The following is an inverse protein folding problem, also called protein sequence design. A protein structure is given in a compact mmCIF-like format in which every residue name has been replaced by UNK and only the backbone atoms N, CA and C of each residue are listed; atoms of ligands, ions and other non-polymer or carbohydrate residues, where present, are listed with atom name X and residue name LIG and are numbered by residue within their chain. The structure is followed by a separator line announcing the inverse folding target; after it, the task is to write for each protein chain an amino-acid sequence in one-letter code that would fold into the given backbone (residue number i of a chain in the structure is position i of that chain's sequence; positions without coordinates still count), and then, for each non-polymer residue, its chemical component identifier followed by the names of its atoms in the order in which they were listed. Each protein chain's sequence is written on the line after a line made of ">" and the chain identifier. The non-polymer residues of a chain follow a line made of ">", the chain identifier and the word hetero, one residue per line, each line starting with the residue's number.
data_IF_712589056641
#
_entry.id   IF_712589056641
#
_cell.length_a   1.000
_cell.length_b   1.000
_cell.length_c   1.000
_cell.angle_alpha   90.00
_cell.angle_beta   90.00
_cell.angle_gamma   90.00
#
_symmetry.space_group_name_H-M   'P 1'
#
loop_
_entity.id
_entity.type
_entity.pdbx_description
1 polymer ?
#
# COMPACT_ATOMS: atom_id res chain seq x y z
N UNK A 1 2.45 5.40 24.77
CA UNK A 1 2.99 4.78 23.24
C UNK A 1 3.66 6.09 22.92
N UNK A 2 4.56 5.61 22.37
CA UNK A 2 6.20 6.35 22.37
C UNK A 2 6.65 7.10 20.85
N UNK A 3 5.84 6.41 20.01
CA UNK A 3 6.09 6.84 18.67
C UNK A 3 4.30 7.31 17.68
N UNK A 4 3.65 6.57 18.20
CA UNK A 4 2.33 6.78 17.78
C UNK A 4 0.93 7.46 18.86
N UNK A 5 -0.18 7.86 18.04
CA UNK A 5 -1.80 7.86 18.37
C UNK A 5 -2.26 7.04 18.12
N UNK A 6 -3.33 6.60 19.96
CA UNK A 6 -3.99 5.91 19.43
C UNK A 6 -5.55 6.91 19.98
N UNK A 7 -6.61 6.85 19.42
CA UNK A 7 -7.79 7.79 20.13
C UNK A 7 -7.98 9.12 20.21
N UNK A 8 -5.95 9.90 19.98
CA UNK A 8 -6.07 11.30 19.99
C UNK A 8 -4.66 11.48 20.93
N UNK A 9 -4.31 10.21 21.73
CA UNK A 9 -3.57 10.24 22.81
C UNK A 9 -2.48 9.64 22.44
N UNK A 10 -0.91 9.87 22.82
CA UNK A 10 0.55 9.34 22.46
C UNK A 10 1.53 10.17 21.96
N UNK A 11 2.26 10.20 21.28
CA UNK A 11 2.94 10.80 20.17
C UNK A 11 2.96 11.25 19.14
N UNK A 12 3.38 12.40 18.81
CA UNK A 12 2.61 12.52 17.10
C UNK A 12 4.16 12.75 16.12
N UNK A 13 5.34 11.42 16.26
CA UNK A 13 6.16 11.28 16.07
C UNK A 13 6.37 9.84 14.48
N UNK A 14 5.11 9.67 14.25
CA UNK A 14 4.75 8.72 13.64
C UNK A 14 3.00 8.69 13.62
N UNK A 15 2.31 7.82 12.44
CA UNK A 15 0.87 7.83 12.02
C UNK A 15 0.04 7.53 13.36
N UNK A 16 -1.60 8.12 13.40
CA UNK A 16 -1.71 8.05 13.89
C UNK A 16 -2.91 6.69 13.68
N UNK A 17 -3.10 5.96 14.08
CA UNK A 17 -3.35 4.33 14.49
C UNK A 17 -5.05 4.17 14.28
N UNK A 18 -5.66 5.20 14.94
CA UNK A 18 -7.40 4.22 15.12
C UNK A 18 -8.09 4.09 14.01
N UNK A 19 -7.62 4.76 12.56
CA UNK A 19 -8.22 4.25 11.52
C UNK A 19 -7.55 3.48 10.78
N UNK A 20 -6.83 2.78 11.43
CA UNK A 20 -5.29 2.52 10.29
C UNK A 20 -5.49 0.77 9.57
N UNK A 21 -6.68 0.58 10.21
CA UNK A 21 -6.77 -0.72 9.73
C UNK A 21 -7.97 -0.23 8.19
N UNK A 22 -8.81 0.95 8.32
CA UNK A 22 -9.37 1.09 7.50
C UNK A 22 -8.48 2.17 6.11
N UNK A 23 -7.97 2.58 6.68
CA UNK A 23 -6.21 3.22 5.52
C UNK A 23 -6.01 2.78 4.90
N UNK A 24 -5.40 1.00 5.59
CA UNK A 24 -4.23 0.56 5.06
C UNK A 24 -4.66 -0.85 4.70
N UNK A 25 -5.74 -1.59 5.65
CA UNK A 25 -5.93 -2.89 5.38
C UNK A 25 -4.95 -3.89 6.54
N UNK A 26 -5.48 -5.37 6.05
CA UNK A 26 -4.69 -6.56 6.93
C UNK A 26 -3.32 -6.44 6.60
N UNK A 27 -3.47 -6.68 4.90
CA UNK A 27 -2.51 -6.67 4.31
C UNK A 27 -1.05 -5.95 4.43
N UNK A 28 -1.59 -4.59 4.18
CA UNK A 28 -0.37 -4.08 4.82
C UNK A 28 0.38 -4.07 5.86
N UNK A 29 -0.43 -4.16 6.86
CA UNK A 29 -0.31 -3.83 8.13
C UNK A 29 0.20 -5.35 8.71
N UNK A 30 0.01 -6.41 8.20
CA UNK A 30 0.78 -8.21 8.07
C UNK A 30 2.09 -7.42 7.54
N UNK A 31 2.53 -7.00 6.37
CA UNK A 31 3.90 -6.93 5.78
C UNK A 31 4.35 -5.93 6.46
N UNK A 32 4.10 -4.78 6.99
CA UNK A 32 4.69 -3.67 7.40
C UNK A 32 5.31 -4.35 8.88
N UNK A 33 4.49 -4.98 10.09
CA UNK A 33 4.88 -5.65 11.27
C UNK A 33 5.62 -6.80 10.96
N UNK A 34 5.76 -7.64 9.62
CA UNK A 34 6.50 -8.50 9.31
C UNK A 34 8.04 -7.97 9.27
N UNK A 35 8.36 -7.00 8.32
CA UNK A 35 9.55 -6.37 7.92
C UNK A 35 9.14 -4.87 7.67
N UNK A 36 9.38 -4.40 9.12
CA UNK A 36 9.03 -2.44 8.57
C UNK A 36 10.50 -2.06 7.33
N UNK A 37 11.56 -2.96 7.24
CA UNK A 37 12.67 -2.67 6.85
C UNK A 37 12.51 -2.97 5.25
N UNK A 38 11.77 -4.04 5.27
CA UNK A 38 11.33 -4.51 3.73
C UNK A 38 10.64 -3.07 2.89
N UNK A 39 9.51 -3.02 3.64
CA UNK A 39 8.92 -1.81 3.42
C UNK A 39 9.02 -0.39 2.67
N UNK A 40 9.79 0.03 3.94
CA UNK A 40 10.32 1.35 3.77
C UNK A 40 12.50 1.37 3.39
N UNK A 41 12.67 0.44 2.57
CA UNK A 41 13.92 0.82 2.09
C UNK A 41 14.66 1.99 2.46
N UNK A 42 16.07 2.45 3.61
CA UNK A 42 16.41 3.76 2.72
C UNK A 42 15.93 4.77 3.83
N UNK A 43 14.45 4.64 4.30
CA UNK A 43 13.80 5.58 4.54
C UNK A 43 13.18 5.64 6.28
N UNK A 44 12.85 6.45 7.06
CA UNK A 44 12.83 6.45 8.33
C UNK A 44 11.70 5.41 8.52
N UNK A 45 12.24 4.33 9.61
CA UNK A 45 11.08 3.01 9.61
C UNK A 45 10.81 2.77 10.91
N UNK A 46 9.45 2.35 11.40
CA UNK A 46 9.10 1.44 12.24
C UNK A 46 10.15 0.44 12.74
N UNK A 47 10.93 0.69 14.35
CA UNK A 47 11.56 -0.61 15.02
C UNK A 47 10.77 -2.05 14.32
N UNK A 48 11.90 -2.72 13.97
CA UNK A 48 11.06 -4.16 13.90
C UNK A 48 11.11 -5.22 15.50
N UNK A 49 9.75 -5.02 16.07
CA UNK A 49 9.55 -5.94 17.22
C UNK A 49 9.73 -7.37 17.07
N UNK A 50 10.04 -8.02 15.70
CA UNK A 50 9.93 -9.06 15.55
C UNK A 50 8.48 -10.33 16.01
N UNK A 51 7.48 -9.21 15.68
CA UNK A 51 6.61 -10.34 16.55
C UNK A 51 6.16 -11.31 15.58
N UNK A 52 5.42 -12.54 16.30
CA UNK A 52 4.92 -13.65 15.45
C UNK A 52 3.81 -13.31 14.71
N UNK A 53 3.38 -14.45 13.98
CA UNK A 53 2.09 -14.11 12.98
C UNK A 53 1.31 -14.17 13.68
N UNK A 54 1.20 -14.89 15.08
CA UNK A 54 -0.50 -15.14 16.00
C UNK A 54 -0.15 -13.33 16.56
N UNK A 55 0.96 -12.88 17.18
CA UNK A 55 0.92 -11.58 17.41
C UNK A 55 0.46 -10.33 16.68
N UNK A 56 0.74 -10.65 14.91
CA UNK A 56 1.04 -9.34 14.02
C UNK A 56 -1.44 -10.19 14.07
N UNK A 57 -1.16 -11.33 13.87
CA UNK A 57 -2.65 -11.48 13.93
C UNK A 57 -3.69 -10.50 15.04
N UNK A 58 -3.35 -10.56 16.04
CA UNK A 58 -4.23 -10.39 17.37
C UNK A 58 -4.18 -8.82 17.15
N UNK A 59 -3.05 -7.54 16.84
CA UNK A 59 -2.71 -6.51 16.63
C UNK A 59 -3.69 -5.72 15.57
N UNK A 60 -3.77 -6.70 14.63
CA UNK A 60 -4.67 -6.35 13.14
C UNK A 60 -5.99 -6.42 13.52
N UNK A 61 -6.84 -7.66 14.38
CA UNK A 61 -7.59 -8.00 15.14
C UNK A 61 -8.20 -6.43 15.80
N UNK A 62 -7.39 -5.90 16.81
CA UNK A 62 -7.25 -4.96 18.07
C UNK A 62 -7.73 -3.89 16.67
N UNK A 63 -7.10 -3.19 15.99
CA UNK A 63 -6.76 -2.26 15.05
C UNK A 63 -8.22 -2.35 13.82
N UNK A 64 -8.70 -3.45 13.80
CA UNK A 64 -10.05 -3.88 13.19
C UNK A 64 -11.07 -3.41 14.27
N UNK A 65 -11.07 -3.79 15.59
CA UNK A 65 -11.56 -3.24 16.34
C UNK A 65 -11.71 -1.83 16.74
N UNK A 66 -10.66 -1.10 17.03
CA UNK A 66 -10.07 0.33 17.29
C UNK A 66 -10.86 1.28 16.45
N UNK A 67 -10.75 0.62 15.13
CA UNK A 67 -11.16 1.46 14.17
C UNK A 67 -12.34 1.89 14.31
N UNK A 68 -13.75 0.79 14.66
CA UNK A 68 -14.82 0.96 14.49
C UNK A 68 -15.43 1.52 16.02
N UNK A 69 -14.29 1.88 17.03
CA UNK A 69 -15.27 2.83 18.19
C UNK A 69 -15.11 4.30 17.64
N UNK A 70 -16.65 4.46 18.38
CA UNK A 70 -17.19 5.90 18.02
C UNK A 70 -16.29 6.76 18.75
N UNK A 71 -15.85 7.71 18.33
CA UNK A 71 -14.76 8.64 18.65
C UNK A 71 -15.56 10.33 18.75
N UNK A 72 -16.89 9.95 18.14
CA UNK A 72 -17.54 11.34 18.33
C UNK A 72 -16.73 12.50 17.34
N UNK A 73 -16.45 11.82 16.49
CA UNK A 73 -15.55 12.62 15.02
C UNK A 73 -14.11 12.54 15.23
N UNK A 74 -13.81 11.95 15.88
CA UNK A 74 -11.87 11.72 15.70
C UNK A 74 -11.37 10.60 15.14
N UNK A 75 -10.55 10.76 14.17
CA UNK A 75 -9.89 12.18 14.18
C UNK A 75 -10.21 12.72 13.28
N UNK A 76 -10.09 14.28 13.95
CA UNK A 76 -10.91 15.66 12.92
C UNK A 76 -10.83 15.12 11.58
N UNK A 77 -11.38 15.10 10.50
CA UNK A 77 -10.80 15.90 8.90
C UNK A 77 -9.95 16.85 9.00
N UNK A 78 -8.75 16.79 8.30
CA UNK A 78 -7.95 17.68 8.05
C UNK A 78 -8.01 19.41 7.80
N UNK A 79 -8.51 20.41 8.28
CA UNK A 79 -9.11 21.60 7.82
C UNK A 79 -8.37 22.11 6.54
N UNK A 80 -6.99 22.02 6.93
CA UNK A 80 -6.60 22.68 5.33
C UNK A 80 -6.88 21.37 4.22
N UNK A 81 -7.62 21.61 3.60
CA UNK A 81 -7.46 20.71 2.28
C UNK A 81 -6.68 19.90 1.73
N UNK A 82 -6.88 18.56 1.59
CA UNK A 82 -5.79 17.78 1.37
C UNK A 82 -5.78 18.56 -0.46
N UNK A 83 -4.95 18.41 -0.92
CA UNK A 83 -4.11 19.17 -1.92
C UNK A 83 -5.47 18.12 -2.90
N UNK A 84 -6.46 19.22 -3.93
CA UNK A 84 -7.28 19.18 -4.44
C UNK A 84 -6.89 17.57 -5.41
N UNK A 85 -8.10 16.64 -4.51
CA UNK A 85 -7.68 15.32 -5.24
C UNK A 85 -8.36 15.82 -6.68
N UNK A 86 -7.13 16.01 -7.54
CA UNK A 86 -7.85 15.90 -9.25
C UNK A 86 -8.78 14.58 -9.06
N UNK A 87 -9.39 14.67 -9.51
CA UNK A 87 -10.52 13.81 -9.85
C UNK A 87 -9.70 13.05 -11.65
N UNK A 88 -9.26 12.30 -11.02
CA UNK A 88 -8.70 11.84 -12.05
C UNK A 88 -9.39 10.59 -12.44
N UNK A 89 -10.50 10.88 -13.75
CA UNK A 89 -11.87 9.82 -13.99
C UNK A 89 -10.61 8.67 -13.95
N UNK A 90 -10.77 7.95 -13.70
CA UNK A 90 -9.87 6.42 -14.05
C UNK A 90 -10.33 6.49 -15.35
N UNK A 91 -9.05 5.70 -15.98
CA UNK A 91 -9.42 5.27 -16.99
C UNK A 91 -10.31 3.60 -16.79
N UNK A 92 -11.45 3.99 -17.93
CA UNK A 92 -12.30 2.84 -17.92
C UNK A 92 -11.86 1.47 -17.15
N UNK A 93 -12.86 0.79 -16.39
CA UNK A 93 -13.29 -0.88 -16.63
C UNK A 93 -12.42 -1.54 -16.52
N UNK A 94 -11.18 -1.08 -15.41
CA UNK A 94 -10.66 -2.30 -14.23
C UNK A 94 -10.66 -2.15 -13.35
N UNK A 95 -11.71 -2.40 -11.97
CA UNK A 95 -11.76 -1.91 -10.70
C UNK A 95 -10.63 -2.18 -10.28
N UNK A 96 -9.88 -0.82 -9.32
CA UNK A 96 -8.70 -1.09 -9.27
C UNK A 96 -8.47 -1.72 -7.79
N UNK A 97 -7.86 -3.01 -7.89
CA UNK A 97 -7.66 -3.91 -6.57
C UNK A 97 -7.54 -3.25 -5.54
N UNK A 98 -8.07 -3.72 -4.06
CA UNK A 98 -7.98 -3.09 -2.91
C UNK A 98 -6.57 -3.39 -2.33
N UNK A 99 -5.84 -4.01 -2.83
CA UNK A 99 -4.26 -4.94 -2.37
C UNK A 99 -3.60 -3.65 -3.35
N UNK A 100 -4.05 -3.31 -4.62
CA UNK A 100 -2.95 -2.47 -5.06
C UNK A 100 -3.51 -0.98 -4.78
N UNK A 101 -3.87 -0.44 -4.02
CA UNK A 101 -3.95 0.84 -3.27
C UNK A 101 -3.56 0.68 -1.61
N UNK A 102 -3.76 -0.71 -1.28
CA UNK A 102 -2.58 -0.55 0.16
C UNK A 102 -1.49 -0.92 0.12
N UNK A 103 -1.00 -1.65 -0.58
CA UNK A 103 0.27 -2.13 -0.72
C UNK A 103 1.11 -1.49 -1.53
N UNK A 104 1.03 -1.34 -2.91
CA UNK A 104 1.28 -1.11 -4.36
C UNK A 104 1.65 0.78 -4.51
N UNK A 105 0.63 1.22 -3.64
CA UNK A 105 0.50 2.77 -3.74
C UNK A 105 1.32 3.38 -2.97
N UNK A 106 2.00 2.87 -1.68
CA UNK A 106 2.58 2.94 -1.22
C UNK A 106 4.71 3.29 -1.40
N UNK A 107 4.67 2.51 -2.16
CA UNK A 107 5.94 2.59 -2.49
C UNK A 107 5.79 3.38 -4.67
N UNK A 108 4.59 2.92 -5.01
CA UNK A 108 4.29 4.00 -6.20
C UNK A 108 3.50 4.71 -6.85
N UNK A 109 3.66 5.25 -7.77
CA UNK A 109 2.99 6.26 -8.15
C UNK A 109 1.87 5.71 -9.49
N UNK A 110 0.70 5.97 -9.51
CA UNK A 110 -0.24 5.87 -11.10
C UNK A 110 -1.43 7.01 -10.95
N UNK A 111 -0.95 7.82 -12.09
CA UNK A 111 -2.06 8.73 -12.29
C UNK A 111 -1.57 10.35 -11.75
N UNK A 112 -0.24 10.20 -11.11
CA UNK A 112 0.46 11.09 -10.48
C UNK A 112 0.03 10.99 -8.68
N UNK A 113 -0.55 10.14 -8.99
CA UNK A 113 -1.03 9.72 -6.86
C UNK A 113 0.15 8.45 -6.72
N UNK A 114 0.54 8.64 -5.63
CA UNK A 114 1.18 7.25 -4.86
C UNK A 114 2.76 7.52 -4.26
N UNK A 115 3.27 6.63 -4.13
CA UNK A 115 4.65 6.68 -3.52
C UNK A 115 5.63 6.99 -4.94
N UNK A 116 6.66 7.31 -4.05
CA UNK A 116 7.90 8.15 -5.12
C UNK A 116 9.21 6.85 -5.18
N UNK A 117 9.18 5.93 -4.26
CA UNK A 117 10.32 5.07 -3.88
C UNK A 117 10.49 4.10 -5.19
N UNK A 118 9.26 3.73 -5.90
CA UNK A 118 9.11 2.80 -7.17
C UNK A 118 9.09 3.54 -8.20
N UNK A 119 9.14 2.88 -9.15
CA UNK A 119 9.11 3.58 -10.22
C UNK A 119 7.19 3.60 -10.81
N UNK A 120 6.61 4.91 -11.39
CA UNK A 120 5.57 4.87 -11.87
C UNK A 120 5.06 3.90 -12.46
N UNK A 121 3.72 3.41 -12.14
CA UNK A 121 3.23 2.65 -12.90
C UNK A 121 2.15 2.51 -14.18
N UNK A 122 2.42 4.40 -14.36
CA UNK A 122 1.71 4.72 -15.78
C UNK A 122 2.79 3.61 -16.86
N UNK A 123 1.25 3.54 -17.90
CA UNK A 123 1.82 2.41 -18.91
C UNK A 123 2.43 1.12 -18.83
N UNK A 124 2.64 1.04 -17.35
CA UNK A 124 3.58 -0.84 -16.97
C UNK A 124 3.20 -1.32 -18.01
N UNK A 125 1.94 -1.97 -18.46
CA UNK A 125 1.31 -3.11 -19.82
C UNK A 125 1.56 -2.81 -20.62
N UNK A 126 2.23 -1.39 -20.98
CA UNK A 126 2.73 -1.51 -22.21
C UNK A 126 3.96 -1.96 -22.26
N UNK A 127 5.03 -1.50 -21.55
CA UNK A 127 6.14 -2.14 -20.97
C UNK A 127 6.31 -3.37 -20.63
N UNK A 128 5.57 -4.02 -19.73
CA UNK A 128 5.44 -5.48 -19.22
C UNK A 128 4.36 -6.19 -19.57
N UNK A 129 4.70 -7.39 -20.16
CA UNK A 129 3.65 -8.24 -20.48
C UNK A 129 3.15 -9.06 -19.31
N UNK A 130 1.89 -9.59 -19.33
CA UNK A 130 1.41 -10.21 -18.02
C UNK A 130 2.13 -11.65 -17.29
N UNK A 131 2.89 -12.04 -18.00
CA UNK A 131 3.54 -13.76 -17.61
C UNK A 131 4.49 -12.82 -17.13
N UNK A 132 5.12 -11.46 -17.11
CA UNK A 132 6.33 -10.75 -16.70
C UNK A 132 5.86 -10.28 -15.56
N UNK A 133 4.77 -9.83 -15.18
CA UNK A 133 4.46 -9.32 -14.06
C UNK A 133 3.73 -10.35 -13.02
N UNK A 134 3.30 -11.28 -13.03
CA UNK A 134 2.87 -12.75 -12.71
C UNK A 134 4.06 -12.83 -11.66
N UNK A 135 5.21 -12.88 -12.81
CA UNK A 135 6.62 -13.46 -12.12
C UNK A 135 7.18 -12.63 -10.76
N UNK A 136 7.31 -11.50 -11.49
CA UNK A 136 7.46 -10.43 -10.80
C UNK A 136 6.59 -10.01 -9.60
N UNK A 137 5.47 -10.07 -9.25
CA UNK A 137 5.02 -9.98 -8.47
C UNK A 137 5.00 -11.36 -7.24
N UNK A 138 5.20 -11.87 -7.63
CA UNK A 138 5.38 -13.77 -7.25
C UNK A 138 6.75 -13.76 -6.49
N UNK A 139 7.96 -13.29 -6.95
CA UNK A 139 9.54 -13.06 -6.19
C UNK A 139 9.89 -11.83 -7.53
N UNK A 140 10.21 -10.77 -7.05
CA UNK A 140 11.09 -9.98 -7.45
C UNK A 140 12.59 -10.07 -8.19
N UNK A 141 13.28 -10.27 -6.81
CA UNK A 141 14.32 -10.94 -6.50
C UNK A 141 14.57 -12.25 -7.41
N UNK A 142 13.87 -13.42 -7.67
CA UNK A 142 14.34 -14.14 -9.00
C UNK A 142 14.17 -13.95 -9.95
N UNK A 143 13.34 -12.74 -10.28
CA UNK A 143 13.28 -12.35 -11.90
C UNK A 143 14.77 -11.05 -12.51
N UNK A 144 14.92 -10.67 -10.66
CA UNK A 144 15.96 -9.21 -10.70
C UNK A 144 16.74 -9.62 -9.57
N UNK A 145 18.28 -10.18 -9.38
CA UNK A 145 18.47 -10.02 -7.72
C UNK A 145 18.48 -9.01 -7.44
N UNK A 146 19.32 -7.63 -8.15
CA UNK A 146 19.16 -6.45 -7.43
C UNK A 146 17.64 -5.88 -7.27
N UNK A 147 16.76 -6.06 -7.48
CA UNK A 147 15.37 -5.61 -7.00
C UNK A 147 15.48 -4.72 -5.48
N UNK A 148 14.94 -3.51 -5.83
CA UNK A 148 14.63 -2.94 -4.70
C UNK A 148 13.18 -3.66 -4.05
N UNK A 149 12.42 -3.66 -5.04
CA UNK A 149 11.00 -4.34 -4.55
C UNK A 149 11.06 -5.17 -3.66
N UNK A 150 10.39 -5.74 -2.21
CA UNK A 150 10.55 -6.37 -1.60
C UNK A 150 9.47 -7.47 -1.90
N UNK A 151 9.35 -9.38 -1.52
CA UNK A 151 8.46 -9.94 -1.63
C UNK A 151 7.30 -9.63 -0.95
N UNK A 152 6.22 -9.49 -1.75
CA UNK A 152 5.14 -8.90 -0.80
C UNK A 152 4.37 -9.96 -0.64
N UNK A 153 3.92 -10.76 0.80
CA UNK A 153 2.63 -11.49 0.91
C UNK A 153 1.29 -11.30 0.48
N UNK A 154 1.56 -12.27 -1.20
CA UNK A 154 0.48 -12.09 -1.76
C UNK A 154 -0.28 -13.40 -2.35
N UNK A 155 -1.57 -13.81 -2.11
CA UNK A 155 -2.15 -14.98 -2.50
C UNK A 155 -2.08 -15.10 -4.03
N UNK A 156 -2.45 -16.25 -4.85
CA UNK A 156 -2.56 -16.31 -5.86
C UNK A 156 -4.11 -15.72 -6.82
N UNK A 157 -4.90 -15.18 -6.11
CA UNK A 157 -5.88 -14.30 -6.13
C UNK A 157 -5.96 -13.13 -6.87
N UNK A 158 -4.82 -12.58 -5.64
CA UNK A 158 -4.29 -11.01 -5.69
C UNK A 158 -3.21 -10.64 -6.26
N UNK A 159 -2.50 -11.77 -7.13
CA UNK A 159 -1.49 -11.75 -8.40
C UNK A 159 -2.34 -11.49 -9.19
N UNK A 160 -3.31 -12.60 -9.74
CA UNK A 160 -4.02 -12.67 -10.85
C UNK A 160 -4.89 -11.05 -11.07
N UNK A 161 -5.71 -10.80 -10.41
CA UNK A 161 -6.27 -9.43 -9.87
C UNK A 161 -5.05 -8.26 -10.98
N UNK A 162 -4.34 -8.06 -9.87
CA UNK A 162 -3.01 -7.36 -10.00
C UNK A 162 -2.27 -7.36 -11.17
N UNK A 163 -2.34 -8.67 -11.84
CA UNK A 163 -1.64 -8.82 -13.08
C UNK A 163 -2.72 -8.24 -14.01
N UNK A 164 -3.91 -8.20 -14.33
CA UNK A 164 -4.90 -8.10 -14.84
C UNK A 164 -4.88 -6.72 -14.59
N UNK A 165 -5.19 -5.62 -13.86
CA UNK A 165 -5.37 -4.35 -13.55
C UNK A 165 -4.04 -3.80 -14.17
N UNK A 166 -2.47 -4.60 -14.05
CA UNK A 166 -1.62 -3.64 -14.41
C UNK A 166 -1.47 -3.85 -15.83
N UNK A 167 -1.60 -4.52 -16.41
CA UNK A 167 -1.68 -4.97 -17.49
C UNK A 167 -2.62 -3.95 -18.58
N UNK A 168 -3.39 -3.88 -17.96
CA UNK A 168 -4.59 -2.98 -18.58
C UNK A 168 -3.81 -1.23 -18.59
N UNK A 169 -2.93 -0.93 -17.75
CA UNK A 169 -2.33 0.41 -17.73
C UNK A 169 -1.65 0.46 -18.97
N UNK A 170 -2.19 0.81 -19.99
CA UNK A 170 -1.69 0.96 -21.09
C UNK A 170 -1.24 2.87 -21.27
N UNK A 171 -0.16 3.00 -21.98
CA UNK A 171 -0.16 4.07 -22.66
C UNK A 171 -1.17 4.49 -23.49
N UNK A 172 -1.36 5.61 -23.22
CA UNK A 172 -2.62 5.97 -24.22
C UNK A 172 -1.80 6.98 -25.34
N UNK A 173 -1.57 6.18 -26.61
CA UNK A 173 -0.85 6.85 -28.06
C UNK A 173 -2.09 8.79 -28.12
N UNK A 174 -1.55 9.51 -27.86
CA UNK A 174 -2.08 10.85 -27.94
C UNK A 174 -2.17 10.83 -29.99
N UNK A 175 -3.15 10.54 -30.85
CA UNK A 175 -2.90 10.62 -31.97
C UNK A 175 -2.71 11.97 -32.35
N UNK A 176 -2.20 12.36 -33.04
CA UNK A 176 -1.53 13.71 -33.47
C UNK A 176 -2.20 13.70 -34.69
#
# INVERSE_FOLDING_TARGET
>A
MGCHTLFGEGAYYAPELTKVYERRGPVFMRALLKDPAAMYPGQRQMTNYHFTDEQIGDLIAFFEWAGKVDLNGFPAKPTLGAPAQHEVTPPTTAQRPQVFSQLCMTCHALGGVGGTVGPKLDGVGTRLDAAYLERWLHDPLSVKPDSKMPKLPLDATQVSELVTFLSAQKTQEVAQ
#
